data_IF_520840299308
#
_entry.id   IF_520840299308
#
_cell.length_a   1.000
_cell.length_b   1.000
_cell.length_c   1.000
_cell.angle_alpha   90.00
_cell.angle_beta   90.00
_cell.angle_gamma   90.00
#
_symmetry.space_group_name_H-M   'P 1'
#
loop_
_entity.id
_entity.type
_entity.pdbx_description
1 polymer ?
#
# COMPACT_ATOMS: atom_id res chain seq x y z
N UNK A 1 -22.69 -49.28 -1.85
CA UNK A 1 -21.19 -48.32 -1.30
C UNK A 1 -20.96 -47.89 -2.38
N UNK A 2 -21.56 -46.48 -2.48
CA UNK A 2 -21.33 -45.71 -3.43
C UNK A 2 -21.77 -43.92 -4.00
N UNK A 3 -22.34 -43.62 -3.18
CA UNK A 3 -23.26 -42.69 -2.57
C UNK A 3 -22.37 -41.74 -1.50
N UNK A 4 -21.36 -42.34 -0.70
CA UNK A 4 -21.21 -41.32 0.67
C UNK A 4 -19.79 -41.36 -0.09
N UNK A 5 -19.29 -41.62 -1.44
CA UNK A 5 -17.51 -41.18 -1.55
C UNK A 5 -17.81 -39.74 -2.17
N UNK A 6 -19.08 -39.57 -2.73
CA UNK A 6 -18.63 -38.68 -3.71
C UNK A 6 -18.65 -37.19 -3.10
N UNK A 7 -19.59 -37.33 -1.83
CA UNK A 7 -19.95 -35.93 -0.83
C UNK A 7 -18.44 -35.55 -0.32
N UNK A 8 -17.40 -36.46 -0.19
CA UNK A 8 -16.07 -36.00 0.42
C UNK A 8 -15.49 -35.35 -0.40
N UNK A 9 -14.90 -35.91 -2.08
CA UNK A 9 -14.44 -35.10 -3.10
C UNK A 9 -14.65 -33.44 -3.00
N UNK A 10 -16.23 -33.73 -3.27
CA UNK A 10 -16.93 -32.29 -3.43
C UNK A 10 -16.33 -31.30 -2.11
N UNK A 11 -16.31 -31.13 -1.40
CA UNK A 11 -15.48 -30.34 0.01
C UNK A 11 -13.94 -30.33 -0.14
N UNK A 12 -13.32 -31.32 -0.62
CA UNK A 12 -11.96 -30.23 -0.56
C UNK A 12 -11.93 -29.66 -1.69
N UNK A 13 -12.52 -29.57 -2.61
CA UNK A 13 -12.21 -29.06 -3.94
C UNK A 13 -12.81 -27.13 -3.55
N UNK A 14 -13.48 -27.24 -2.70
CA UNK A 14 -13.95 -25.91 -1.89
C UNK A 14 -13.21 -25.38 -0.83
N UNK A 15 -12.59 -26.29 -0.46
CA UNK A 15 -11.26 -25.68 0.47
C UNK A 15 -10.35 -25.58 -0.07
N UNK A 16 -9.89 -25.92 -1.06
CA UNK A 16 -8.41 -25.34 -2.13
C UNK A 16 -8.42 -24.06 -2.76
N UNK A 17 -9.85 -23.68 -3.09
CA UNK A 17 -10.18 -22.64 -4.31
C UNK A 17 -10.63 -21.08 -2.91
N UNK A 18 -11.19 -21.29 -1.47
CA UNK A 18 -10.33 -20.26 0.05
C UNK A 18 -9.39 -20.11 -0.13
N UNK A 19 -8.28 -21.55 0.25
CA UNK A 19 -7.05 -21.02 0.53
C UNK A 19 -6.10 -20.60 -0.23
N UNK A 20 -6.40 -20.57 -1.93
CA UNK A 20 -5.47 -19.90 -2.71
C UNK A 20 -5.85 -18.33 -2.26
N UNK A 21 -6.95 -17.90 -2.45
CA UNK A 21 -7.95 -16.37 -2.13
C UNK A 21 -7.46 -15.97 -0.84
N UNK A 22 -7.23 -16.62 0.35
CA UNK A 22 -6.83 -16.27 1.45
C UNK A 22 -5.11 -15.82 1.52
N UNK A 23 -4.70 -16.82 1.16
CA UNK A 23 -3.08 -16.66 0.82
C UNK A 23 -2.57 -15.57 -0.25
N UNK A 24 -3.22 -15.27 -1.19
CA UNK A 24 -3.03 -13.80 -2.29
C UNK A 24 -3.53 -12.60 -1.70
N UNK A 25 -4.53 -12.62 -0.57
CA UNK A 25 -4.88 -11.14 -0.20
C UNK A 25 -4.08 -11.05 1.37
N UNK A 26 -3.41 -11.89 1.79
CA UNK A 26 -2.36 -12.25 2.93
C UNK A 26 -0.70 -12.00 2.05
N UNK A 27 -0.30 -11.88 0.84
CA UNK A 27 0.82 -11.54 0.12
C UNK A 27 0.42 -10.52 -0.47
N UNK A 28 -0.46 -9.66 -0.42
CA UNK A 28 -0.91 -8.28 -0.82
C UNK A 28 -0.89 -7.54 0.78
N UNK A 29 -1.52 -8.16 1.03
CA UNK A 29 -1.28 -7.30 2.38
C UNK A 29 0.19 -7.23 3.53
N UNK A 30 1.13 -8.00 3.19
CA UNK A 30 2.48 -8.29 3.48
C UNK A 30 3.26 -7.21 2.42
N UNK A 31 2.81 -7.46 0.83
CA UNK A 31 3.86 -6.21 0.25
C UNK A 31 2.99 -4.94 0.39
N UNK A 32 1.81 -4.49 0.65
CA UNK A 32 1.64 -3.22 1.10
C UNK A 32 2.04 -2.72 2.43
N UNK A 33 2.53 -3.67 3.42
CA UNK A 33 2.78 -3.67 5.00
C UNK A 33 4.18 -2.98 4.71
N UNK A 34 4.93 -3.99 3.90
CA UNK A 34 6.36 -3.52 3.44
C UNK A 34 6.43 -1.96 2.45
N UNK A 35 5.57 -1.74 1.40
CA UNK A 35 5.69 -0.65 0.78
C UNK A 35 5.36 0.68 1.73
N UNK A 36 4.28 0.72 2.85
CA UNK A 36 4.56 1.40 4.16
C UNK A 36 5.68 2.12 4.50
N UNK A 37 6.74 0.51 4.87
CA UNK A 37 7.55 1.19 5.58
C UNK A 37 9.32 1.52 4.35
N UNK A 38 8.86 1.66 3.48
CA UNK A 38 10.09 1.40 2.40
C UNK A 38 9.74 3.53 2.09
N UNK A 39 8.53 3.82 2.27
CA UNK A 39 7.72 5.14 2.23
C UNK A 39 8.52 5.59 3.53
N UNK A 40 8.38 5.10 4.50
CA UNK A 40 8.78 5.51 6.09
C UNK A 40 10.35 5.98 5.86
N UNK A 41 10.78 4.87 5.33
CA UNK A 41 12.51 4.44 4.90
C UNK A 41 12.88 6.15 4.16
N UNK A 42 11.79 6.35 2.82
CA UNK A 42 12.51 7.79 1.79
C UNK A 42 12.51 9.06 2.54
N UNK A 43 11.98 9.15 3.91
CA UNK A 43 11.42 9.89 4.80
C UNK A 43 12.99 10.52 5.12
N UNK A 44 14.21 10.19 5.26
CA UNK A 44 15.35 9.77 5.86
C UNK A 44 16.22 10.75 4.62
N UNK A 45 16.06 9.87 3.41
CA UNK A 45 16.52 10.11 1.86
C UNK A 45 16.27 11.54 2.12
N UNK A 46 14.68 12.12 2.08
CA UNK A 46 14.39 13.78 1.97
C UNK A 46 14.80 14.21 2.94
N UNK A 47 14.93 14.07 4.27
CA UNK A 47 15.80 15.19 4.85
C UNK A 47 16.78 15.39 5.00
N UNK A 48 17.77 13.66 4.17
CA UNK A 48 19.46 14.13 4.06
C UNK A 48 19.28 15.03 2.79
N UNK A 49 18.43 14.78 1.55
CA UNK A 49 18.55 15.33 0.26
C UNK A 49 18.29 17.24 1.14
N UNK A 50 17.42 17.38 1.83
CA UNK A 50 16.96 19.12 2.23
C UNK A 50 18.11 19.45 3.17
N UNK A 51 19.04 18.53 3.77
CA UNK A 51 20.08 19.05 4.33
C UNK A 51 21.54 19.86 3.18
N UNK A 52 21.11 19.25 2.28
CA UNK A 52 22.05 19.28 0.93
C UNK A 52 21.45 20.53 0.10
N UNK A 53 20.43 20.95 0.12
CA UNK A 53 19.94 21.99 -0.55
C UNK A 53 20.51 23.11 -0.31
N UNK A 54 20.82 24.15 -2.08
CA UNK A 54 21.39 25.17 -1.68
C UNK A 54 20.28 26.26 -1.50
N UNK A 55 20.10 26.85 -0.11
CA UNK A 55 19.21 28.17 0.31
C UNK A 55 18.96 29.19 -0.59
N UNK A 56 20.29 29.56 -1.48
CA UNK A 56 20.02 30.77 -2.33
C UNK A 56 19.59 30.59 -4.06
N UNK A 57 19.10 29.33 -4.20
CA UNK A 57 18.71 28.77 -5.33
C UNK A 57 17.28 29.36 -5.43
N UNK A 58 17.28 29.77 -7.06
CA UNK A 58 16.08 30.59 -7.50
C UNK A 58 14.92 29.95 -7.59
N UNK A 59 14.96 28.65 -7.79
CA UNK A 59 13.69 27.76 -7.95
C UNK A 59 13.80 26.57 -6.81
N UNK A 60 12.89 26.74 -5.89
CA UNK A 60 13.77 25.68 -4.27
C UNK A 60 12.52 24.46 -4.03
N UNK A 61 13.09 23.08 -4.40
CA UNK A 61 12.18 22.49 -4.24
C UNK A 61 11.24 21.91 -2.86
N UNK A 62 10.11 22.03 -2.90
CA UNK A 62 8.72 22.01 -2.00
C UNK A 62 9.13 20.84 -0.92
N UNK A 63 10.46 20.48 0.03
CA UNK A 63 10.41 18.91 0.38
C UNK A 63 9.28 19.03 1.62
N UNK A 64 8.52 20.20 2.01
CA UNK A 64 7.29 19.95 2.90
C UNK A 64 6.04 19.21 2.03
N UNK A 65 6.49 20.05 0.64
CA UNK A 65 4.79 19.04 -0.08
C UNK A 65 5.21 17.53 -0.12
N UNK A 66 6.61 17.60 -0.46
CA UNK A 66 6.58 15.63 -1.05
C UNK A 66 6.56 14.84 0.56
N UNK A 67 6.75 15.41 1.77
CA UNK A 67 6.50 14.61 3.22
C UNK A 67 5.35 14.52 2.87
N UNK A 68 4.44 15.84 3.25
CA UNK A 68 2.43 15.89 2.91
C UNK A 68 2.20 14.67 1.82
N UNK A 69 2.78 14.74 0.86
CA UNK A 69 2.20 13.36 -0.16
C UNK A 69 2.28 12.11 -0.02
N UNK A 70 3.65 11.92 0.70
CA UNK A 70 4.50 10.74 1.29
C UNK A 70 3.31 10.38 2.85
N UNK A 71 3.16 11.33 3.43
CA UNK A 71 2.06 10.72 4.52
C UNK A 71 0.91 10.66 3.99
N UNK A 72 -0.02 11.28 2.70
CA UNK A 72 -1.21 11.00 2.12
C UNK A 72 -0.94 9.82 1.91
N UNK A 73 0.07 8.98 0.63
CA UNK A 73 0.23 8.11 0.28
C UNK A 73 -0.03 6.67 1.58
N UNK A 74 0.84 6.40 2.57
CA UNK A 74 1.16 5.71 3.52
C UNK A 74 -0.43 5.89 4.03
N UNK A 75 -1.21 6.77 4.47
CA UNK A 75 -2.10 6.90 5.32
C UNK A 75 -3.29 6.12 4.53
N UNK A 76 -3.41 6.46 2.69
CA UNK A 76 -4.38 5.98 1.92
C UNK A 76 -3.88 4.15 1.80
N UNK A 77 -3.01 4.04 1.88
CA UNK A 77 -2.65 2.60 1.68
C UNK A 77 -2.86 1.48 3.20
N UNK A 78 -2.64 2.57 4.60
CA UNK A 78 -2.95 1.51 5.63
C UNK A 78 -4.36 1.66 5.93
N UNK A 79 -4.79 2.64 5.39
CA UNK A 79 -6.27 2.72 5.74
C UNK A 79 -7.15 1.92 4.36
N UNK A 80 -6.19 1.68 3.38
CA UNK A 80 -6.79 0.22 2.73
C UNK A 80 -6.67 -0.81 3.28
N UNK A 81 -5.47 -1.23 4.18
CA UNK A 81 -5.28 -2.14 4.77
C UNK A 81 -6.37 -3.08 5.62
N UNK A 82 -6.19 -1.47 6.61
CA UNK A 82 -8.20 -1.58 7.55
C UNK A 82 -8.85 -1.51 7.03
N UNK A 83 -9.39 -1.26 6.24
CA UNK A 83 -11.00 -1.51 5.69
C UNK A 83 -11.17 -2.61 5.80
N UNK A 84 -12.46 -3.03 5.99
CA UNK A 84 -13.32 -3.81 5.92
C UNK A 84 -13.98 -4.00 3.82
N UNK A 85 -13.25 -5.39 3.76
CA UNK A 85 -13.33 -5.44 2.34
C UNK A 85 -14.70 -5.43 1.59
N UNK A 86 -15.29 -4.47 1.51
CA UNK A 86 -16.61 -4.64 0.34
C UNK A 86 -16.97 -3.43 -0.37
N UNK A 87 -16.02 -2.02 0.02
CA UNK A 87 -16.71 -0.51 -0.77
C UNK A 87 -15.23 -0.17 -1.64
N UNK A 88 -15.83 0.54 -3.12
CA UNK A 88 -14.89 1.14 -3.91
C UNK A 88 -14.59 2.52 -3.24
N UNK A 89 -13.26 3.13 -3.10
CA UNK A 89 -13.15 4.16 -2.43
C UNK A 89 -12.40 5.36 -3.49
N UNK A 90 -12.65 6.31 -3.52
CA UNK A 90 -11.87 7.52 -3.62
C UNK A 90 -11.05 8.17 -3.47
N UNK A 91 -9.79 8.40 -3.74
CA UNK A 91 -8.45 9.29 -3.04
C UNK A 91 -8.64 10.52 -3.95
N UNK A 92 -8.28 11.68 -3.27
CA UNK A 92 -8.01 12.94 -3.60
C UNK A 92 -6.96 12.58 -4.87
N UNK A 93 -6.34 13.62 -5.63
CA UNK A 93 -5.76 13.75 -6.28
C UNK A 93 -4.25 14.04 -5.51
N UNK A 94 -2.93 13.60 -5.88
CA UNK A 94 -1.70 14.05 -5.42
C UNK A 94 -1.31 15.27 -6.14
N UNK A 95 -0.72 16.27 -5.78
CA UNK A 95 -0.50 17.45 -5.90
C UNK A 95 0.78 17.39 -7.28
N UNK A 96 1.53 16.77 -7.63
CA UNK A 96 2.61 16.20 -8.64
C UNK A 96 3.53 17.65 -9.06
N UNK A 97 3.50 18.71 -8.29
CA UNK A 97 4.29 19.47 -8.87
C UNK A 97 5.38 20.34 -7.58
N UNK A 98 6.21 19.68 -7.55
CA UNK A 98 7.06 19.63 -6.62
C UNK A 98 7.80 20.97 -6.37
N UNK A 99 8.22 21.97 -7.82
CA UNK A 99 9.08 22.98 -8.24
C UNK A 99 8.62 24.06 -7.89
N UNK A 100 8.70 25.34 -7.32
CA UNK A 100 8.84 26.33 -7.52
C UNK A 100 9.63 27.83 -7.49
#
# INVERSE_FOLDING_TARGET
MGITQLLIAGTIAAIFTASSVLADADAEREALARLIHELETLEQLIRYAQSQANPDARIRFRYDWLRQDLARMRAGVQEHIDAPRAEPRTFPPLRGDYRR
#
